data_IF_547709911789
#
_entry.id   IF_547709911789
#
_cell.length_a   1.000
_cell.length_b   1.000
_cell.length_c   1.000
_cell.angle_alpha   90.00
_cell.angle_beta   90.00
_cell.angle_gamma   90.00
#
_symmetry.space_group_name_H-M   'P 1'
#
loop_
_entity.id
_entity.type
_entity.pdbx_description
1 polymer ?
#
# COMPACT_ATOMS: atom_id res chain seq x y z
N UNK A 1 21.83 -8.28 -8.20
CA UNK A 1 20.59 -8.61 -7.16
C UNK A 1 21.71 -9.55 -6.49
N UNK A 2 21.84 -9.40 -5.15
CA UNK A 2 22.20 -10.10 -4.05
C UNK A 2 20.88 -11.51 -3.87
N UNK A 3 21.15 -13.02 -4.28
CA UNK A 3 20.37 -13.79 -4.10
C UNK A 3 20.27 -13.76 -2.72
N UNK A 4 18.67 -13.65 -1.96
CA UNK A 4 18.70 -13.49 -0.38
C UNK A 4 18.45 -14.94 -0.11
N UNK A 5 19.11 -15.45 0.64
CA UNK A 5 19.56 -16.94 1.24
C UNK A 5 18.30 -17.15 1.72
N UNK A 6 17.47 -18.23 1.12
CA UNK A 6 15.96 -18.49 1.62
C UNK A 6 16.47 -19.36 3.05
N UNK A 7 15.96 -19.04 4.22
CA UNK A 7 16.12 -19.99 5.91
C UNK A 7 15.16 -20.91 5.79
N UNK A 8 15.70 -21.72 6.18
CA UNK A 8 14.71 -23.02 6.19
C UNK A 8 13.67 -23.12 7.31
N UNK A 9 13.75 -22.44 7.72
CA UNK A 9 12.51 -21.73 8.91
C UNK A 9 11.59 -21.03 8.07
N UNK A 10 11.48 -20.06 6.83
CA UNK A 10 10.70 -19.58 6.51
C UNK A 10 9.59 -19.88 5.64
N UNK A 11 9.97 -21.94 5.58
CA UNK A 11 9.42 -23.14 4.56
C UNK A 11 8.55 -24.07 5.57
N UNK A 12 9.42 -23.69 6.60
CA UNK A 12 8.84 -25.20 7.89
C UNK A 12 7.90 -24.19 8.56
N UNK A 13 7.72 -22.95 9.11
CA UNK A 13 6.58 -22.13 9.86
C UNK A 13 5.17 -22.39 8.95
N UNK A 14 5.11 -22.43 7.88
CA UNK A 14 3.88 -22.29 6.67
C UNK A 14 3.39 -23.41 6.62
N UNK A 15 4.25 -24.62 6.61
CA UNK A 15 4.01 -26.47 6.77
C UNK A 15 3.71 -26.50 7.92
N UNK A 16 4.18 -26.02 8.90
CA UNK A 16 3.71 -27.09 10.28
C UNK A 16 2.14 -26.27 10.55
N UNK A 17 1.70 -24.91 10.15
CA UNK A 17 0.89 -24.55 10.99
C UNK A 17 -0.50 -24.89 9.62
N UNK A 18 -0.17 -25.13 8.16
CA UNK A 18 -0.65 -26.12 7.47
C UNK A 18 -1.11 -27.52 8.69
N UNK A 19 0.11 -28.07 7.96
CA UNK A 19 -0.29 -29.56 8.75
C UNK A 19 -0.87 -29.85 10.04
N UNK A 20 -0.64 -28.80 10.87
CA UNK A 20 -0.95 -28.55 12.48
C UNK A 20 -2.66 -28.54 12.76
N UNK A 21 -3.12 -27.84 11.60
CA UNK A 21 -3.95 -26.91 11.52
C UNK A 21 -5.31 -28.49 10.59
N UNK A 22 -4.80 -29.10 9.43
CA UNK A 22 -4.79 -29.70 8.82
C UNK A 22 -5.69 -31.37 9.54
N UNK A 23 -4.87 -31.54 10.57
CA UNK A 23 -4.73 -32.91 11.44
C UNK A 23 -5.76 -32.36 12.52
N UNK A 24 -5.82 -31.15 12.96
CA UNK A 24 -6.50 -30.69 14.23
C UNK A 24 -7.53 -31.21 14.13
N UNK A 25 -8.41 -31.38 15.15
CA UNK A 25 -9.98 -31.87 15.47
C UNK A 25 -11.07 -30.52 14.55
N UNK A 26 -11.82 -30.97 13.87
CA UNK A 26 -12.62 -30.05 12.91
C UNK A 26 -13.78 -28.85 14.30
N UNK A 27 -13.50 -27.78 14.38
CA UNK A 27 -14.49 -27.30 15.52
C UNK A 27 -16.33 -26.96 14.94
N UNK A 28 -16.95 -27.73 16.14
CA UNK A 28 -18.29 -27.16 15.73
C UNK A 28 -18.98 -26.04 14.93
N UNK A 29 -20.01 -26.70 14.24
CA UNK A 29 -20.48 -26.04 12.76
C UNK A 29 -19.78 -25.83 11.67
N UNK A 30 -18.56 -26.02 11.68
CA UNK A 30 -17.48 -26.58 10.24
C UNK A 30 -17.73 -27.68 9.71
N UNK A 31 -17.85 -27.44 8.15
CA UNK A 31 -17.32 -28.83 7.78
C UNK A 31 -15.92 -28.87 7.37
N UNK A 32 -15.44 -30.16 6.95
CA UNK A 32 -13.75 -30.33 6.99
C UNK A 32 -13.60 -29.51 5.90
N UNK A 33 -13.70 -29.43 4.70
CA UNK A 33 -13.51 -28.73 3.89
C UNK A 33 -13.00 -27.32 3.59
N UNK A 34 -14.47 -26.32 4.75
CA UNK A 34 -13.83 -25.39 5.40
C UNK A 34 -12.99 -25.30 6.44
N UNK A 35 -12.56 -26.39 6.99
CA UNK A 35 -11.59 -26.22 8.06
C UNK A 35 -10.14 -26.42 7.57
N UNK A 36 -10.09 -27.20 6.40
CA UNK A 36 -9.12 -27.50 5.35
C UNK A 36 -8.64 -26.48 4.68
N UNK A 37 -9.88 -25.68 4.31
CA UNK A 37 -9.91 -24.39 3.62
C UNK A 37 -8.60 -23.41 4.34
N UNK A 38 -9.48 -23.12 5.82
CA UNK A 38 -8.58 -22.06 6.50
C UNK A 38 -7.61 -22.69 7.31
N UNK A 39 -7.14 -23.64 7.01
CA UNK A 39 -5.60 -24.33 7.02
C UNK A 39 -4.47 -23.65 5.88
N UNK A 40 -5.18 -24.09 4.77
CA UNK A 40 -4.23 -23.46 3.59
C UNK A 40 -4.32 -21.83 3.34
N UNK A 41 -5.84 -21.67 4.02
CA UNK A 41 -5.13 -19.51 4.33
C UNK A 41 -4.14 -19.05 5.23
N UNK A 42 -4.40 -19.64 6.25
CA UNK A 42 -3.59 -19.50 7.43
C UNK A 42 -2.06 -19.38 6.96
N UNK A 43 -1.78 -20.48 6.09
CA UNK A 43 -0.38 -20.67 5.61
C UNK A 43 -0.09 -20.15 4.13
N UNK A 44 -1.13 -19.52 3.85
CA UNK A 44 -0.56 -18.95 3.14
C UNK A 44 -0.24 -17.34 3.30
N UNK A 45 -0.93 -16.83 4.07
CA UNK A 45 -0.64 -15.80 5.09
C UNK A 45 0.67 -15.40 5.33
N UNK A 46 0.81 -16.66 6.28
CA UNK A 46 2.15 -16.81 7.03
C UNK A 46 3.24 -17.18 6.04
N UNK A 47 3.42 -18.14 4.96
CA UNK A 47 3.90 -18.03 3.79
C UNK A 47 4.46 -16.57 3.23
N UNK A 48 3.44 -15.70 3.13
CA UNK A 48 3.92 -14.11 2.45
C UNK A 48 4.87 -13.62 3.45
N UNK A 49 3.92 -13.67 4.50
CA UNK A 49 5.13 -13.09 6.01
C UNK A 49 6.32 -13.61 5.66
N UNK A 50 6.41 -14.76 5.99
CA UNK A 50 7.76 -15.15 5.61
C UNK A 50 8.53 -14.98 4.36
N UNK A 51 8.18 -14.94 3.78
CA UNK A 51 8.72 -14.68 1.62
C UNK A 51 9.86 -15.58 1.74
N UNK A 52 9.62 -16.94 1.74
CA UNK A 52 10.16 -17.69 0.82
C UNK A 52 10.23 -18.06 -0.26
N UNK A 53 9.49 -17.33 -1.29
CA UNK A 53 9.41 -17.56 -2.75
C UNK A 53 8.47 -16.02 -3.20
N UNK A 54 8.72 -15.48 -4.37
CA UNK A 54 7.45 -14.59 -4.92
C UNK A 54 6.19 -15.04 -4.24
N UNK A 55 5.39 -13.69 -3.75
CA UNK A 55 4.40 -14.34 -3.19
C UNK A 55 3.40 -14.84 -4.11
N UNK A 56 3.52 -13.99 -5.32
CA UNK A 56 2.53 -14.67 -6.96
C UNK A 56 2.74 -16.11 -6.27
N UNK A 57 3.89 -16.49 -6.42
CA UNK A 57 4.39 -17.98 -6.95
C UNK A 57 3.76 -18.86 -5.63
N UNK A 58 3.79 -18.36 -4.14
CA UNK A 58 3.32 -18.87 -3.46
C UNK A 58 1.55 -19.05 -3.16
N UNK A 59 1.11 -18.20 -3.81
CA UNK A 59 -0.63 -18.11 -3.90
C UNK A 59 -0.88 -19.12 -5.08
N UNK A 60 0.06 -19.42 -6.10
CA UNK A 60 -0.30 -20.67 -7.41
C UNK A 60 -0.22 -21.62 -6.68
N UNK A 61 0.57 -22.10 -5.83
CA UNK A 61 1.34 -23.13 -4.53
C UNK A 61 -0.20 -23.38 -3.75
N UNK A 62 -0.32 -22.34 -3.29
CA UNK A 62 -2.10 -22.54 -2.37
C UNK A 62 -3.09 -22.68 -3.18
N UNK A 63 -3.35 -22.32 -4.32
CA UNK A 63 -4.10 -22.88 -5.21
C UNK A 63 -4.35 -24.03 -5.57
N UNK A 64 -2.67 -24.42 -6.00
CA UNK A 64 -2.68 -26.14 -6.56
C UNK A 64 -2.82 -26.65 -5.64
N UNK A 65 -2.51 -26.84 -4.12
CA UNK A 65 -2.86 -27.62 -2.85
C UNK A 65 -4.59 -28.04 -2.41
N UNK A 66 -5.07 -26.53 -2.75
CA UNK A 66 -6.71 -26.49 -2.50
C UNK A 66 -7.53 -27.30 -3.81
N UNK A 67 -6.80 -27.39 -4.88
CA UNK A 67 -7.71 -28.34 -6.03
C UNK A 67 -7.30 -29.86 -5.83
N UNK A 68 -5.97 -29.96 -5.69
CA UNK A 68 -5.25 -31.36 -5.60
C UNK A 68 -5.82 -31.78 -4.31
N UNK A 69 -6.18 -31.16 -3.01
CA UNK A 69 -7.06 -31.71 -1.93
C UNK A 69 -8.68 -32.53 -2.16
N UNK A 70 -9.11 -31.49 -2.64
CA UNK A 70 -10.45 -31.64 -3.33
C UNK A 70 -11.22 -30.56 -2.56
N UNK A 71 -10.38 -29.71 -1.24
CA UNK A 71 -10.88 -28.83 -0.30
C UNK A 71 -11.73 -27.71 -1.20
N UNK A 72 -11.80 -27.46 -2.56
CA UNK A 72 -12.57 -26.63 -3.49
C UNK A 72 -12.29 -27.45 -4.71
N UNK A 73 -14.07 -27.60 -5.59
CA UNK A 73 -13.44 -27.90 -6.73
C UNK A 73 -12.42 -27.47 -8.04
N UNK A 74 -12.22 -27.71 -9.25
CA UNK A 74 -11.36 -26.20 -10.14
C UNK A 74 -12.18 -25.19 -10.33
N UNK A 75 -13.54 -25.31 -10.89
CA UNK A 75 -14.27 -24.36 -10.86
C UNK A 75 -14.10 -23.33 -9.90
N UNK A 76 -14.85 -23.52 -8.76
CA UNK A 76 -14.74 -22.99 -7.54
C UNK A 76 -13.17 -22.19 -7.18
N UNK A 77 -12.37 -22.83 -6.98
CA UNK A 77 -10.55 -21.99 -6.89
C UNK A 77 -10.36 -21.43 -8.07
N UNK A 78 -10.66 -21.17 -9.03
CA UNK A 78 -10.70 -20.57 -10.16
C UNK A 78 -11.53 -19.44 -10.30
N UNK A 79 -12.44 -19.63 -9.94
CA UNK A 79 -13.44 -18.57 -9.81
C UNK A 79 -12.89 -17.21 -10.04
N UNK A 80 -12.41 -16.84 -8.91
CA UNK A 80 -11.26 -15.16 -8.69
C UNK A 80 -10.97 -14.97 -9.99
N UNK A 81 -10.59 -15.61 -11.01
CA UNK A 81 -9.91 -15.51 -12.47
C UNK A 81 -11.24 -15.10 -13.23
N UNK A 82 -12.47 -15.09 -12.96
CA UNK A 82 -13.76 -14.74 -13.64
C UNK A 82 -14.55 -13.33 -12.87
N UNK A 83 -13.67 -12.85 -11.95
CA UNK A 83 -14.58 -11.30 -11.56
C UNK A 83 -13.87 -10.60 -12.28
N UNK A 84 -15.14 -9.76 -12.66
CA UNK A 84 -14.40 -8.13 -13.15
C UNK A 84 -13.81 -7.42 -12.27
N UNK A 85 -14.02 -7.15 -11.02
CA UNK A 85 -13.71 -6.50 -9.80
C UNK A 85 -12.09 -7.02 -9.69
N UNK A 86 -11.45 -8.42 -9.92
CA UNK A 86 -10.28 -8.57 -9.95
C UNK A 86 -9.44 -8.03 -11.82
N UNK A 87 -10.04 -8.23 -12.47
CA UNK A 87 -9.65 -7.84 -13.67
C UNK A 87 -9.61 -6.10 -13.85
N UNK A 88 -10.80 -5.78 -12.54
CA UNK A 88 -10.30 -3.97 -12.68
C UNK A 88 -9.54 -3.73 -12.01
N UNK A 89 -8.85 -4.59 -11.00
CA UNK A 89 -8.00 -4.27 -10.34
C UNK A 89 -6.64 -4.09 -10.96
N UNK A 90 -6.21 -5.55 -11.30
CA UNK A 90 -5.55 -6.23 -12.14
C UNK A 90 -4.95 -4.93 -13.70
N UNK A 91 -6.26 -4.43 -14.04
CA UNK A 91 -5.89 -3.30 -15.60
C UNK A 91 -5.53 -1.44 -14.67
N UNK A 92 -6.13 -1.48 -13.26
CA UNK A 92 -5.66 -0.34 -12.54
C UNK A 92 -4.37 -0.34 -11.99
N UNK A 93 -3.71 -1.83 -11.81
CA UNK A 93 -2.29 -2.00 -11.55
C UNK A 93 -1.33 -1.29 -12.37
N UNK A 94 -1.83 -2.42 -13.52
CA UNK A 94 -1.02 -1.71 -14.84
C UNK A 94 -0.68 -0.57 -15.24
N UNK A 95 -2.02 0.21 -15.03
CA UNK A 95 -2.32 1.97 -15.73
C UNK A 95 -1.09 2.32 -14.47
N UNK A 96 -0.77 1.95 -12.91
CA UNK A 96 -0.04 2.18 -11.99
C UNK A 96 1.17 2.56 -12.35
N UNK A 97 1.77 1.22 -12.96
CA UNK A 97 3.09 1.23 -13.33
C UNK A 97 3.31 2.18 -14.44
N UNK A 98 2.82 2.82 -15.73
CA UNK A 98 2.67 4.33 -15.93
C UNK A 98 2.70 5.40 -15.31
N UNK A 99 2.22 5.59 -14.56
CA UNK A 99 2.54 6.50 -13.78
C UNK A 99 4.23 6.47 -12.87
N UNK A 100 4.42 5.20 -12.63
CA UNK A 100 5.88 5.21 -11.51
C UNK A 100 7.13 5.15 -12.78
N UNK A 101 6.76 5.05 -13.75
CA UNK A 101 7.71 4.86 -15.26
C UNK A 101 7.73 6.22 -15.72
N UNK A 102 6.64 7.01 -15.95
CA UNK A 102 6.56 8.20 -16.67
C UNK A 102 7.29 9.20 -15.71
N UNK A 103 7.34 9.11 -14.44
CA UNK A 103 7.83 9.96 -13.56
C UNK A 103 6.90 10.73 -13.02
N UNK A 104 5.64 10.52 -13.61
CA UNK A 104 4.81 12.39 -13.25
C UNK A 104 4.27 11.97 -11.86
N UNK A 105 4.08 10.87 -10.90
CA UNK A 105 4.34 10.87 -9.62
C UNK A 105 5.32 11.64 -8.83
N UNK A 106 6.72 11.55 -9.55
CA UNK A 106 7.78 12.34 -8.74
C UNK A 106 7.30 13.29 -9.06
N UNK A 107 7.46 14.29 -10.30
CA UNK A 107 6.86 15.28 -10.84
C UNK A 107 5.58 16.21 -9.85
N UNK A 108 4.41 15.45 -9.27
CA UNK A 108 3.35 16.52 -9.00
C UNK A 108 4.19 16.12 -7.28
N UNK A 109 4.91 15.62 -6.84
CA UNK A 109 5.30 15.33 -5.34
C UNK A 109 6.34 16.61 -5.03
N UNK A 110 7.62 16.78 -6.36
CA UNK A 110 8.02 17.84 -6.50
C UNK A 110 7.54 19.38 -6.52
N UNK A 111 6.34 19.46 -7.24
CA UNK A 111 5.43 20.21 -7.46
C UNK A 111 5.03 20.69 -6.15
N UNK A 112 4.23 20.12 -5.25
CA UNK A 112 3.75 20.37 -4.15
C UNK A 112 5.17 21.24 -3.44
N UNK A 113 6.05 20.12 -3.01
CA UNK A 113 7.13 20.73 -2.31
C UNK A 113 7.89 21.33 -3.09
N UNK A 114 7.53 22.25 -4.01
CA UNK A 114 7.99 23.44 -4.50
C UNK A 114 6.83 24.74 -3.94
N UNK A 115 5.73 24.53 -3.98
CA UNK A 115 4.55 25.18 -3.15
C UNK A 115 4.70 25.38 -1.51
N UNK A 116 4.99 24.27 -0.90
CA UNK A 116 4.61 24.16 0.22
C UNK A 116 5.82 24.04 1.30
N UNK A 117 6.76 23.52 0.34
CA UNK A 117 8.30 22.88 1.08
C UNK A 117 8.96 23.63 2.36
N UNK A 118 8.59 24.92 2.65
CA UNK A 118 9.13 25.83 3.52
C UNK A 118 9.02 25.87 5.03
N UNK A 119 8.41 25.00 5.16
CA UNK A 119 8.61 24.32 6.90
C UNK A 119 8.09 22.78 6.66
N UNK A 120 8.70 21.98 7.77
CA UNK A 120 8.30 20.60 8.35
C UNK A 120 6.97 20.33 8.00
N UNK A 121 6.37 20.91 8.43
CA UNK A 121 4.44 20.84 8.40
C UNK A 121 4.34 20.72 6.83
N UNK A 122 5.06 21.91 6.29
CA UNK A 122 4.91 22.07 4.61
C UNK A 122 5.13 20.92 4.28
N UNK A 123 6.48 20.27 4.14
CA UNK A 123 7.19 19.29 3.57
C UNK A 123 5.61 17.76 3.74
N UNK A 124 5.16 17.99 5.26
CA UNK A 124 4.70 16.90 5.23
C UNK A 124 3.24 17.18 4.23
N UNK A 125 2.68 17.78 4.49
CA UNK A 125 1.24 18.44 3.84
C UNK A 125 1.31 18.26 2.34
N UNK A 126 2.94 18.64 1.73
CA UNK A 126 3.27 18.61 0.25
C UNK A 126 3.07 17.11 0.04
N UNK A 127 3.88 15.97 0.74
CA UNK A 127 3.82 14.52 0.38
C UNK A 127 2.44 14.19 0.98
N UNK A 128 1.57 14.55 1.61
CA UNK A 128 0.31 14.07 1.62
C UNK A 128 -0.59 14.19 0.25
N UNK A 129 -0.36 15.72 0.37
CA UNK A 129 -0.92 16.12 -1.15
C UNK A 129 -1.00 15.43 -2.38
N UNK A 130 0.85 15.16 -3.00
CA UNK A 130 0.84 14.69 -3.67
C UNK A 130 0.33 13.10 -3.71
N UNK A 131 0.10 12.21 -2.75
CA UNK A 131 -0.48 11.25 -2.31
C UNK A 131 -1.76 11.21 -2.54
N UNK A 132 -2.48 12.43 -2.28
CA UNK A 132 -3.71 12.25 -2.40
C UNK A 132 -4.42 12.52 -4.08
N UNK A 133 -4.02 13.57 -4.42
CA UNK A 133 -3.73 13.66 -6.16
C UNK A 133 -3.51 12.00 -6.63
N UNK A 134 -2.52 11.46 -6.56
CA UNK A 134 -2.48 10.07 -6.83
C UNK A 134 -3.11 9.21 -6.52
N UNK A 135 -3.91 9.10 -5.32
CA UNK A 135 -4.38 8.05 -4.78
C UNK A 135 -5.70 7.77 -6.05
N UNK A 136 -6.84 8.14 -6.42
CA UNK A 136 -7.90 7.70 -7.39
C UNK A 136 -7.15 7.09 -8.55
N UNK A 137 -6.00 7.72 -9.31
CA UNK A 137 -5.52 6.92 -10.11
C UNK A 137 -4.49 5.82 -10.09
N UNK A 138 -4.28 5.15 -8.66
CA UNK A 138 -3.42 4.40 -8.62
C UNK A 138 -3.17 3.12 -7.34
N UNK A 139 -4.19 2.34 -7.37
CA UNK A 139 -5.25 1.47 -6.51
C UNK A 139 -3.53 0.61 -5.65
N UNK A 140 -2.51 1.04 -6.26
CA UNK A 140 -1.60 0.83 -4.75
C UNK A 140 -0.99 1.68 -4.25
N UNK A 141 -1.52 0.90 -2.99
CA UNK A 141 -0.53 1.58 -1.52
C UNK A 141 0.52 1.88 -1.68
N UNK A 142 1.57 0.38 -2.19
CA UNK A 142 2.46 0.12 -2.33
C UNK A 142 3.97 1.15 -3.17
N UNK A 143 2.98 0.82 -4.47
CA UNK A 143 3.53 1.50 -5.70
C UNK A 143 3.25 3.23 -5.26
N UNK A 144 2.32 3.66 -5.04
CA UNK A 144 2.54 4.81 -3.99
C UNK A 144 3.46 5.38 -3.07
N UNK A 145 3.24 4.91 -2.26
CA UNK A 145 4.20 5.12 -0.50
C UNK A 145 5.41 4.74 -0.71
N UNK A 146 6.12 3.61 -1.61
CA UNK A 146 7.18 2.94 -1.86
C UNK A 146 7.64 3.81 -3.17
N UNK A 147 7.25 3.64 -4.10
CA UNK A 147 7.59 3.84 -5.30
C UNK A 147 7.78 5.36 -5.81
N UNK A 148 6.80 6.33 -4.88
CA UNK A 148 7.16 8.08 -5.33
C UNK A 148 7.22 8.21 -3.79
N UNK A 149 6.24 8.55 -2.76
CA UNK A 149 6.61 9.57 -2.01
C UNK A 149 7.36 8.79 -1.11
N UNK A 150 7.92 7.89 -0.48
CA UNK A 150 8.94 7.94 0.16
C UNK A 150 10.66 7.91 -0.45
N UNK A 151 10.76 7.62 -1.54
CA UNK A 151 11.67 8.29 -2.32
C UNK A 151 12.24 9.77 -2.15
N UNK A 152 11.54 10.17 -2.44
CA UNK A 152 10.80 12.05 -2.47
C UNK A 152 11.48 12.01 -0.66
N UNK A 153 10.70 11.65 -0.22
CA UNK A 153 11.06 11.81 1.59
C UNK A 153 12.35 11.59 2.03
N UNK A 154 13.24 10.47 0.99
CA UNK A 154 14.98 10.33 1.76
C UNK A 154 15.15 11.29 0.83
N UNK A 155 14.97 11.70 -0.30
CA UNK A 155 15.64 12.82 -1.05
C UNK A 155 15.93 14.09 -0.31
N UNK A 156 15.19 14.58 0.44
CA UNK A 156 14.52 15.53 1.41
C UNK A 156 15.12 15.54 2.89
N UNK A 157 15.35 14.12 3.29
CA UNK A 157 16.15 14.00 4.85
C UNK A 157 17.48 13.78 4.21
N UNK A 158 18.41 13.38 2.98
CA UNK A 158 19.25 14.00 2.81
C UNK A 158 19.98 15.46 2.87
N UNK A 159 18.79 16.02 1.83
CA UNK A 159 19.30 17.57 1.99
C UNK A 159 19.55 18.07 3.14
N UNK A 160 18.64 17.67 3.97
CA UNK A 160 18.17 18.40 5.18
C UNK A 160 18.93 17.61 6.36
N UNK A 161 20.45 17.16 5.85
CA UNK A 161 21.00 15.88 6.76
C UNK A 161 20.56 15.50 8.28
N UNK A 162 19.06 14.51 7.52
CA UNK A 162 18.29 14.16 8.47
C UNK A 162 17.99 12.48 8.25
N UNK A 163 19.50 11.69 8.76
CA UNK A 163 19.44 10.52 8.00
C UNK A 163 19.34 9.43 8.96
N UNK A 164 18.66 7.94 8.96
CA UNK A 164 19.09 7.12 9.86
C UNK A 164 19.86 7.04 11.34
N UNK A 165 20.02 7.14 12.35
CA UNK A 165 21.19 7.25 13.44
C UNK A 165 20.98 8.99 14.63
N UNK A 166 22.42 9.24 14.94
CA UNK A 166 21.71 10.29 15.62
C UNK A 166 21.36 11.46 15.72
N UNK A 167 21.26 12.00 13.95
CA UNK A 167 20.37 12.78 13.20
C UNK A 167 18.73 12.65 12.79
N UNK A 168 18.49 11.48 13.19
CA UNK A 168 16.91 11.14 12.57
C UNK A 168 15.84 12.08 13.03
N UNK A 169 16.02 12.83 14.58
CA UNK A 169 15.18 12.85 15.07
C UNK A 169 15.03 15.21 14.65
N UNK A 170 16.15 15.54 13.47
CA UNK A 170 15.79 16.88 12.81
C UNK A 170 15.00 17.15 12.09
N UNK A 171 14.50 15.88 11.45
CA UNK A 171 13.27 15.98 10.43
C UNK A 171 12.31 14.69 9.86
N UNK A 172 13.75 13.70 10.01
CA UNK A 172 13.55 12.55 9.19
C UNK A 172 12.59 11.53 10.08
N UNK A 173 12.58 11.18 10.90
CA UNK A 173 11.95 10.46 11.67
C UNK A 173 9.72 10.92 11.49
N UNK A 174 9.94 12.32 12.28
CA UNK A 174 8.56 12.70 11.07
C UNK A 174 8.51 12.63 10.27
N UNK A 175 8.82 12.92 9.38
CA UNK A 175 8.46 12.99 7.79
C UNK A 175 8.01 11.02 7.27
N UNK A 176 8.74 10.44 7.53
CA UNK A 176 8.58 8.94 7.62
C UNK A 176 7.60 8.73 8.06
N UNK A 177 7.25 8.92 9.34
CA UNK A 177 5.44 8.27 9.86
C UNK A 177 4.60 9.30 9.82
N UNK A 178 5.08 10.30 9.07
CA UNK A 178 3.92 11.25 8.53
C UNK A 178 3.19 10.37 7.48
N UNK A 179 4.50 10.06 6.29
CA UNK A 179 4.16 9.45 4.73
C UNK A 179 3.54 8.61 5.46
N UNK A 180 3.85 7.16 6.05
CA UNK A 180 3.53 6.17 6.60
C UNK A 180 1.72 6.27 6.92
N UNK A 181 1.35 7.13 7.66
CA UNK A 181 -0.02 7.66 8.40
C UNK A 181 -0.76 8.26 7.10
N UNK A 182 -0.06 8.74 6.24
CA UNK A 182 -0.89 9.16 4.85
C UNK A 182 -1.19 8.67 3.60
N UNK A 183 -0.73 7.28 3.86
CA UNK A 183 -1.31 6.50 2.71
C UNK A 183 -2.42 5.62 2.65
N UNK A 184 -2.55 5.07 3.80
CA UNK A 184 -3.85 4.48 4.19
C UNK A 184 -4.91 5.20 4.23
N UNK A 185 -4.80 6.71 4.43
CA UNK A 185 -5.88 7.93 4.65
C UNK A 185 -6.04 7.65 3.33
N UNK A 186 -5.28 8.20 2.15
CA UNK A 186 -6.11 8.74 0.83
C UNK A 186 -6.63 7.30 0.21
N UNK A 187 -5.56 6.37 0.87
CA UNK A 187 -5.69 5.01 0.21
C UNK A 187 -7.62 4.71 0.28
N UNK A 188 -7.94 4.70 1.54
CA UNK A 188 -9.38 4.76 2.04
C UNK A 188 -9.85 5.26 1.41
N UNK A 189 -9.91 6.79 1.25
CA UNK A 189 -10.59 7.81 0.23
C UNK A 189 -11.38 7.08 -1.00
N UNK A 190 -10.97 6.98 -1.55
CA UNK A 190 -10.82 6.70 -2.82
C UNK A 190 -11.62 5.29 -3.07
N UNK A 191 -12.31 4.71 -3.75
CA UNK A 191 -12.76 3.37 -3.67
C UNK A 191 -11.42 2.55 -4.93
N UNK A 192 -10.91 3.62 -5.56
CA UNK A 192 -9.72 3.30 -6.50
C UNK A 192 -8.72 3.55 -5.80
N UNK A 193 -8.37 3.88 -4.57
CA UNK A 193 -7.11 4.15 -4.33
C UNK A 193 -6.12 2.65 -3.38
N UNK A 194 -7.09 1.95 -2.97
CA UNK A 194 -6.49 0.65 -2.64
C UNK A 194 -7.52 -0.44 -3.17
N UNK A 195 -6.70 -1.49 -4.03
CA UNK A 195 -7.41 -2.89 -4.19
C UNK A 195 -8.28 -3.59 -3.15
N UNK A 196 -8.09 -3.34 -1.83
CA UNK A 196 -9.40 -4.08 -0.91
C UNK A 196 -10.44 -2.86 -1.02
N UNK A 197 -10.31 -1.91 -1.43
CA UNK A 197 -12.05 -1.49 -1.18
C UNK A 197 -12.99 -1.85 -2.22
N UNK A 198 -13.10 -2.20 -3.99
CA UNK A 198 -13.49 -2.30 -4.34
C UNK A 198 -13.80 -4.35 -4.42
N UNK A 199 -13.01 -4.91 -3.56
CA UNK A 199 -13.23 -5.41 -3.27
C UNK A 199 -14.42 -5.70 -1.92
N UNK A 200 -14.16 -5.09 -0.75
CA UNK A 200 -15.57 -4.68 0.20
C UNK A 200 -16.96 -4.75 -0.05
N UNK A 201 -16.72 -3.34 -1.23
CA UNK A 201 -17.76 -3.13 -1.89
C UNK A 201 -18.68 -4.70 -2.83
N UNK A 202 -17.51 -5.63 -3.50
CA UNK A 202 -18.10 -6.60 -4.16
C UNK A 202 -18.65 -7.25 -3.03
N UNK A 203 -18.04 -7.66 -1.59
CA UNK A 203 -18.39 -8.62 -0.75
C UNK A 203 -19.98 -7.86 -0.35
N UNK A 204 -19.51 -6.78 0.23
CA UNK A 204 -21.39 -6.17 0.23
C UNK A 204 -22.60 -6.41 -0.53
N UNK A 205 -22.40 -6.28 -1.44
CA UNK A 205 -22.53 -6.46 -2.83
C UNK A 205 -23.59 -7.91 -2.50
N UNK A 206 -22.64 -9.03 -2.55
CA UNK A 206 -22.88 -10.36 -2.86
C UNK A 206 -23.22 -10.65 -1.27
N UNK A 207 -22.67 -10.40 -0.11
CA UNK A 207 -23.42 -10.76 1.07
C UNK A 207 -24.69 -9.75 1.66
N UNK A 208 -24.95 -8.68 1.30
CA UNK A 208 -25.96 -8.04 1.70
C UNK A 208 -27.10 -7.39 0.92
N UNK A 209 -26.55 -7.06 -0.44
CA UNK A 209 -26.96 -6.69 -1.20
C UNK A 209 -27.07 -5.81 -1.65
N UNK A 210 -26.06 -4.54 -0.79
CA UNK A 210 -26.06 -3.20 -0.43
C UNK A 210 -25.03 -2.90 -2.33
N UNK A 211 -25.42 -1.56 -3.50
CA UNK A 211 -24.76 -1.33 -4.22
C UNK A 211 -23.74 -0.37 -3.72
N UNK A 212 -22.75 -0.91 -3.47
CA UNK A 212 -21.41 0.76 -3.16
C UNK A 212 -20.92 1.40 -4.54
N UNK A 213 -21.75 2.46 -4.75
CA UNK A 213 -21.29 2.94 -6.35
C UNK A 213 -19.95 4.08 -5.84
N UNK A 214 -19.14 4.44 -6.95
CA UNK A 214 -17.59 4.67 -6.70
C UNK A 214 -18.05 6.21 -5.82
N UNK A 215 -18.79 6.95 -6.09
CA UNK A 215 -19.75 8.00 -5.80
C UNK A 215 -19.58 7.98 -4.51
N UNK A 216 -20.73 6.89 -4.08
CA UNK A 216 -20.99 6.49 -2.72
C UNK A 216 -19.98 5.98 -1.36
N UNK A 217 -18.91 5.62 -2.24
CA UNK A 217 -17.65 5.44 -1.43
C UNK A 217 -17.02 7.00 -0.83
N UNK A 218 -17.04 7.62 -2.07
CA UNK A 218 -16.07 8.82 -1.99
C UNK A 218 -16.94 9.82 -0.64
N UNK A 219 -18.35 10.03 -1.39
CA UNK A 219 -18.80 10.57 0.11
C UNK A 219 -19.11 10.44 1.25
N UNK A 220 -19.28 8.88 1.37
CA UNK A 220 -18.82 8.25 2.82
C UNK A 220 -17.54 8.47 3.30
N UNK A 221 -16.73 8.09 2.44
CA UNK A 221 -14.99 7.79 2.64
C UNK A 221 -14.48 9.56 3.35
N UNK A 222 -14.67 10.47 2.38
CA UNK A 222 -13.81 11.56 2.33
C UNK A 222 -13.98 12.68 3.67
N UNK A 223 -15.43 12.84 4.51
CA UNK A 223 -15.24 13.69 5.95
C UNK A 223 -14.30 13.16 6.64
N UNK A 224 -14.41 11.94 7.19
CA UNK A 224 -13.24 10.64 8.01
C UNK A 224 -12.36 11.39 7.52
N UNK A 225 -11.68 10.59 6.39
CA UNK A 225 -10.29 11.05 6.26
C UNK A 225 -9.49 12.25 5.45
N UNK A 226 -10.94 13.01 5.21
CA UNK A 226 -10.11 14.77 5.61
C UNK A 226 -9.91 14.64 7.39
N UNK A 227 -10.56 14.77 7.84
CA UNK A 227 -10.29 14.80 9.29
C UNK A 227 -8.68 14.27 9.78
N UNK A 228 -8.69 13.16 9.42
CA UNK A 228 -7.49 12.03 9.55
C UNK A 228 -6.12 12.69 8.98
N UNK A 229 -6.55 13.33 7.28
CA UNK A 229 -5.85 13.98 6.89
C UNK A 229 -5.01 15.21 7.19
N UNK A 230 -5.52 15.94 7.80
CA UNK A 230 -5.32 17.27 8.72
C UNK A 230 -4.77 17.21 9.78
N UNK A 231 -5.64 16.24 10.91
CA UNK A 231 -5.18 16.10 12.25
C UNK A 231 -4.19 15.18 12.68
N UNK A 232 -3.80 13.93 11.65
CA UNK A 232 -2.23 13.21 11.82
C UNK A 232 -1.02 13.67 12.00
N UNK A 233 -1.06 14.61 10.46
CA UNK A 233 0.28 15.43 10.33
C UNK A 233 0.96 16.54 11.70
N UNK A 234 -0.63 16.75 12.29
CA UNK A 234 -0.66 17.59 13.74
C UNK A 234 -0.22 17.59 14.53
N UNK A 235 -0.56 15.98 15.17
CA UNK A 235 -0.68 15.09 15.62
C UNK A 235 1.15 14.39 16.16
N UNK A 236 1.44 14.25 14.94
CA UNK A 236 2.98 13.63 14.62
C UNK A 236 3.63 14.80 14.75
N UNK A 237 3.47 15.66 14.22
CA UNK A 237 4.86 17.11 14.51
C UNK A 237 4.47 17.72 15.84
N UNK A 238 3.93 17.01 16.94
CA UNK A 238 3.17 17.29 18.16
C UNK A 238 4.27 16.41 18.84
N UNK A 239 3.83 15.51 18.87
CA UNK A 239 4.59 13.94 19.66
C UNK A 239 6.34 13.95 18.57
N UNK A 240 6.83 14.05 17.60
CA UNK A 240 7.71 14.33 16.98
C UNK A 240 8.71 15.01 17.54
N UNK A 241 7.82 16.16 17.37
CA UNK A 241 8.88 17.63 17.86
C UNK A 241 9.84 17.76 16.99
N UNK A 242 9.92 17.62 15.72
CA UNK A 242 11.01 17.70 14.99
C UNK A 242 11.71 19.13 14.66
N UNK A 243 13.39 19.15 15.22
CA UNK A 243 14.22 20.24 15.53
C UNK A 243 14.17 21.46 14.46
N UNK A 244 14.01 21.22 12.75
CA UNK A 244 13.82 21.82 11.88
C UNK A 244 12.84 22.30 11.73
N UNK A 245 12.06 23.83 12.11
CA UNK A 245 11.09 24.33 11.85
C UNK A 245 11.03 24.85 10.69
N UNK A 246 11.82 25.53 9.83
CA UNK A 246 11.82 26.36 8.32
C UNK A 246 12.76 24.81 7.65
N UNK A 247 12.43 25.03 6.28
CA UNK A 247 12.91 24.18 5.21
C UNK A 247 12.99 24.58 3.72
N UNK A 248 13.97 25.80 3.87
CA UNK A 248 13.71 26.46 2.33
C UNK A 248 14.71 25.67 1.42
N UNK A 249 15.90 25.05 2.10
CA UNK A 249 16.18 24.30 1.53
C UNK A 249 15.49 22.77 0.33
N UNK A 250 14.22 22.50 1.37
CA UNK A 250 13.95 21.38 0.49
C UNK A 250 12.30 21.98 -0.63
N UNK A 251 12.38 23.72 -0.15
CA UNK A 251 11.26 24.08 -1.55
C UNK A 251 12.16 24.64 -2.52
N UNK A 252 13.00 24.69 -2.08
CA UNK A 252 14.43 25.07 -3.51
C UNK A 252 14.54 23.46 -4.34
N UNK A 253 14.82 22.49 -3.59
CA UNK A 253 15.30 21.10 -4.19
C UNK A 253 14.12 20.96 -5.10
N UNK A 254 13.11 21.17 -4.46
CA UNK A 254 11.59 20.94 -5.42
C UNK A 254 11.31 21.44 -6.75
N UNK A 255 12.16 23.03 -6.40
CA UNK A 255 12.07 23.56 -7.76
C UNK A 255 13.13 23.30 -8.88
N UNK A 256 14.06 22.72 -8.10
CA UNK A 256 15.45 21.86 -9.12
C UNK A 256 15.41 20.82 -9.44
N UNK A 257 14.62 19.75 -9.06
CA UNK A 257 14.22 18.59 -9.61
C UNK A 257 13.55 18.59 -10.47
N UNK A 258 12.47 20.13 -10.35
CA UNK A 258 11.70 20.16 -11.43
C UNK A 258 11.52 20.51 -12.60
N UNK A 259 12.95 21.28 -12.57
CA UNK A 259 13.22 22.16 -14.19
C UNK A 259 14.53 20.62 -14.09
N UNK A 260 15.22 19.85 -13.82
CA UNK A 260 16.39 18.98 -14.01
C UNK A 260 15.33 17.72 -15.13
N UNK A 261 13.89 17.63 -14.66
CA UNK A 261 13.29 16.99 -15.28
C UNK A 261 12.42 17.58 -16.75
N UNK A 262 12.55 18.92 -17.16
CA UNK A 262 11.95 19.38 -18.23
C UNK A 262 10.80 19.52 -18.56
N UNK A 263 10.36 19.60 -19.46
CA UNK A 263 8.97 20.05 -19.56
C UNK A 263 8.21 18.12 -19.58
N UNK A 264 6.61 17.92 -19.32
CA UNK A 264 6.27 17.01 -19.68
C UNK A 264 6.52 16.00 -20.99
N UNK A 265 7.09 15.21 -21.15
CA UNK A 265 7.09 14.73 -22.63
C UNK A 265 5.71 14.66 -23.20
N UNK A 266 5.26 15.13 -24.42
CA UNK A 266 4.19 14.81 -24.79
C UNK A 266 4.12 13.44 -25.54
N UNK A 267 4.41 12.22 -24.74
CA UNK A 267 4.34 10.33 -25.08
C UNK A 267 3.23 10.19 -24.94
#
# INVERSE_FOLDING_TARGET
MAEKQVKWWQWAIPIVLLLGIWVSPVPEGLTVQAWHMFAIFVATIIGILCAPIASGALMFIALAVTIFTNTLSFSAALSGLASGTVWMIFSAYVLSLGFVESGLGRRIAYKMLSLFGGSSLGIAFSLGVADLILAPAMPSVTARSGGIVLPVAKSINMVLDSQPGPKQGRIGEFLVMTCFQFTPITGAMFMTGMAANPLCAQLAQSGLGLEISWVGWFWAAVVPAMVCFFVMPLLSYKIFNPELKKTPQAKQMGRDELQKMGPPDDA
#
